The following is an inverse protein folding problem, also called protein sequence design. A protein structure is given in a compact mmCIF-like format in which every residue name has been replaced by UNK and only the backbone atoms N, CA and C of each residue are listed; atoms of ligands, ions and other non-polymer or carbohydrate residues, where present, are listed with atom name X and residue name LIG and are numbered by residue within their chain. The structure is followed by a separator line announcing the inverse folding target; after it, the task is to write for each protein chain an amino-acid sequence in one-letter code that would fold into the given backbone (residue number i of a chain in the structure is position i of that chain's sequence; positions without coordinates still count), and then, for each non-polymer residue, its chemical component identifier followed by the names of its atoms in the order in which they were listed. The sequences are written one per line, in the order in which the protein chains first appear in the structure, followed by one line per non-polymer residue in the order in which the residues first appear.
data_IF_471141062949
#
_entry.id   IF_471141062949
#
_cell.length_a   1.000
_cell.length_b   1.000
_cell.length_c   1.000
_cell.angle_alpha   90.00
_cell.angle_beta   90.00
_cell.angle_gamma   90.00
#
_symmetry.space_group_name_H-M   'P 1'
#
loop_
_entity.id
_entity.type
_entity.pdbx_description
1 polymer ?
#
# COMPACT_ATOMS: atom_id res chain seq x y z
N UNK A 1 -6.00 -12.22 4.57
CA UNK A 1 -5.15 -13.06 5.20
C UNK A 1 -4.73 -12.71 6.23
N UNK A 2 -3.37 -11.79 6.39
CA UNK A 2 -2.52 -11.58 7.65
C UNK A 2 -3.51 -11.08 8.44
N UNK A 3 -4.74 -9.63 8.46
CA UNK A 3 -5.49 -9.78 9.12
C UNK A 3 -6.66 -11.23 10.01
N UNK A 4 -6.84 -11.71 9.36
CA UNK A 4 -7.92 -12.77 9.71
C UNK A 4 -6.88 -13.77 10.65
N UNK A 5 -5.97 -13.85 10.13
CA UNK A 5 -4.89 -14.71 11.11
C UNK A 5 -4.77 -14.30 12.36
N UNK A 6 -4.86 -12.99 12.80
CA UNK A 6 -4.81 -12.46 13.45
C UNK A 6 -5.43 -11.63 14.55
N UNK A 7 -7.07 -11.83 14.15
CA UNK A 7 -8.29 -11.47 14.38
C UNK A 7 -7.88 -9.57 14.55
N UNK A 8 -7.62 -9.68 13.30
CA UNK A 8 -7.62 -7.74 12.97
C UNK A 8 -8.39 -7.46 11.90
N UNK A 9 -8.80 -6.38 12.11
CA UNK A 9 -10.23 -5.82 11.16
C UNK A 9 -9.52 -5.00 10.75
N UNK A 10 -10.01 -4.74 9.32
CA UNK A 10 -9.41 -3.67 8.25
C UNK A 10 -9.92 -2.07 8.38
N UNK A 11 -10.75 -2.06 9.56
CA UNK A 11 -10.94 -0.99 10.13
C UNK A 11 -9.85 -0.35 10.97
N UNK A 12 -9.09 -0.76 11.90
CA UNK A 12 -8.42 -1.38 12.84
C UNK A 12 -6.54 -1.18 13.21
N UNK A 13 -6.55 -1.25 11.48
CA UNK A 13 -5.25 -2.00 11.23
C UNK A 13 -4.60 -0.68 10.94
N UNK A 14 -4.64 0.93 10.98
CA UNK A 14 -4.33 1.72 10.25
C UNK A 14 -2.60 2.09 11.07
N UNK A 15 -2.59 1.87 12.23
CA UNK A 15 -1.27 2.24 12.84
C UNK A 15 -0.06 0.81 12.06
N UNK A 16 -0.34 -0.20 12.44
CA UNK A 16 0.79 -1.15 12.11
C UNK A 16 0.63 -0.73 10.26
N UNK A 17 -0.25 -0.68 9.83
CA UNK A 17 -0.04 -0.71 7.97
C UNK A 17 0.98 0.88 7.80
N UNK A 18 0.55 1.75 8.75
CA UNK A 18 1.57 2.89 8.85
C UNK A 18 3.04 2.64 9.14
N UNK A 19 3.05 1.52 9.97
CA UNK A 19 4.54 0.71 10.64
C UNK A 19 5.02 0.32 9.17
N UNK A 20 4.17 -0.36 8.76
CA UNK A 20 4.75 -1.55 7.58
C UNK A 20 4.68 -0.53 6.29
N UNK A 21 4.29 0.65 6.22
CA UNK A 21 4.44 1.45 5.02
C UNK A 21 5.98 2.34 5.01
N UNK A 22 6.09 2.18 6.18
CA UNK A 22 7.14 3.09 6.73
C UNK A 22 8.77 2.46 6.35
N UNK A 23 8.37 1.09 7.13
CA UNK A 23 9.76 0.48 6.67
C UNK A 23 9.84 -0.17 4.97
N UNK A 24 8.45 -0.18 4.23
CA UNK A 24 8.65 -0.78 2.89
C UNK A 24 9.42 0.48 1.77
N UNK A 25 8.62 1.97 2.18
CA UNK A 25 9.08 2.60 1.60
C UNK A 25 10.33 3.59 2.05
N UNK A 26 10.91 3.78 3.14
CA UNK A 26 12.44 3.73 3.34
C UNK A 26 13.25 2.61 2.68
N UNK A 27 12.91 1.56 2.58
CA UNK A 27 13.98 0.63 2.53
C UNK A 27 13.67 0.63 0.53
N UNK A 28 13.01 1.32 0.26
CA UNK A 28 13.00 1.70 -1.78
C UNK A 28 13.41 2.50 -1.79
N UNK A 29 13.09 3.48 -0.75
CA UNK A 29 13.96 4.84 -1.59
C UNK A 29 15.34 4.94 -0.71
N UNK A 30 15.85 3.83 0.22
CA UNK A 30 17.16 4.01 0.31
C UNK A 30 18.25 2.97 -0.26
N UNK A 31 17.47 2.12 -0.72
CA UNK A 31 18.06 1.33 -2.19
C UNK A 31 18.60 1.93 -3.26
N UNK A 32 17.69 3.20 -3.57
CA UNK A 32 18.00 3.87 -4.83
C UNK A 32 18.67 4.69 -4.64
N UNK A 33 19.10 4.92 -3.45
CA UNK A 33 19.81 6.22 -2.74
C UNK A 33 21.53 5.35 -2.84
N UNK A 34 21.78 4.58 -2.72
CA UNK A 34 22.53 3.33 -2.87
C UNK A 34 23.34 3.25 -3.65
N UNK A 35 22.09 2.96 -4.66
CA UNK A 35 22.35 3.05 -6.43
C UNK A 35 22.74 3.95 -6.99
N UNK A 36 22.65 5.22 -6.34
CA UNK A 36 22.77 6.86 -6.79
C UNK A 36 24.27 6.72 -6.56
N UNK A 37 24.32 6.65 -4.82
CA UNK A 37 25.62 6.42 -4.37
C UNK A 37 26.91 5.52 -5.09
N UNK A 38 26.44 4.38 -5.85
CA UNK A 38 27.19 3.30 -6.81
C UNK A 38 27.22 4.08 -8.52
N UNK A 39 26.42 4.50 -8.44
CA UNK A 39 26.13 4.87 -10.23
C UNK A 39 25.57 5.96 -10.34
N UNK A 40 25.67 6.49 -9.71
CA UNK A 40 25.14 8.40 -10.17
C UNK A 40 23.50 8.47 -10.15
N UNK A 41 22.95 9.76 -9.44
CA UNK A 41 21.70 9.89 -9.72
C UNK A 41 21.19 9.46 -11.09
N UNK A 42 19.62 9.63 -11.06
CA UNK A 42 19.16 9.72 -12.28
C UNK A 42 19.22 10.74 -13.24
N UNK A 43 19.14 10.82 -14.13
CA UNK A 43 19.23 12.28 -15.11
C UNK A 43 18.45 13.05 -14.73
N UNK A 44 17.41 12.93 -14.65
CA UNK A 44 16.31 13.67 -14.01
C UNK A 44 16.18 13.72 -12.95
N UNK A 45 16.69 13.50 -11.78
CA UNK A 45 16.95 14.11 -9.98
C UNK A 45 16.73 15.16 -10.02
N UNK A 46 17.53 16.70 -10.68
CA UNK A 46 17.09 17.92 -10.33
C UNK A 46 15.81 18.33 -10.69
N UNK A 47 14.73 17.56 -11.55
CA UNK A 47 13.74 17.84 -11.86
C UNK A 47 12.83 17.14 -10.67
N UNK A 48 12.77 16.11 -10.32
CA UNK A 48 12.60 15.63 -8.90
C UNK A 48 12.19 16.19 -7.60
N UNK A 49 10.89 16.03 -6.97
CA UNK A 49 10.83 16.08 -5.43
C UNK A 49 11.78 16.08 -4.29
N UNK A 50 12.58 14.96 -4.71
CA UNK A 50 13.78 14.07 -4.30
C UNK A 50 14.70 15.43 -3.81
N UNK A 51 15.10 16.05 -5.22
CA UNK A 51 16.30 17.00 -5.43
C UNK A 51 15.52 18.45 -4.00
N UNK A 52 14.10 18.87 -4.11
CA UNK A 52 13.75 19.66 -3.27
C UNK A 52 13.93 19.09 -1.89
N UNK A 53 14.35 18.01 -1.22
CA UNK A 53 14.43 17.11 -0.10
C UNK A 53 13.55 16.55 0.50
N UNK A 54 12.15 16.69 -0.51
CA UNK A 54 10.53 16.15 -0.04
C UNK A 54 10.85 14.71 -0.26
N UNK A 55 9.44 13.71 0.52
CA UNK A 55 9.52 12.67 0.52
C UNK A 55 8.16 12.02 0.46
N UNK A 56 7.42 11.62 -0.02
CA UNK A 56 5.84 11.14 -0.15
C UNK A 56 5.43 11.50 1.32
N UNK A 57 5.78 11.16 2.34
CA UNK A 57 5.48 11.15 3.66
C UNK A 57 5.42 12.85 4.18
N UNK A 58 5.72 13.80 3.50
CA UNK A 58 5.70 15.04 3.26
C UNK A 58 4.49 15.95 2.84
N UNK A 59 4.02 15.18 1.98
CA UNK A 59 3.34 15.46 0.60
C UNK A 59 1.82 15.35 1.79
N UNK A 60 1.37 15.26 3.07
CA UNK A 60 0.19 15.02 3.74
C UNK A 60 -0.38 16.56 3.84
N UNK A 61 -1.83 16.15 4.23
CA UNK A 61 -2.61 17.89 4.59
C UNK A 61 -2.51 18.04 6.36
N UNK A 62 -3.01 18.88 6.34
CA UNK A 62 -3.21 19.09 8.02
C UNK A 62 -4.43 18.58 8.71
N UNK A 63 -5.39 18.13 7.78
CA UNK A 63 -6.54 17.12 7.87
C UNK A 63 -5.98 15.82 8.01
N UNK A 64 -4.90 15.25 6.89
CA UNK A 64 -4.56 13.61 7.48
C UNK A 64 -3.62 13.81 8.67
N UNK A 65 -2.66 14.93 9.16
CA UNK A 65 -1.76 14.67 10.22
C UNK A 65 -2.70 14.93 11.25
N UNK A 66 -4.19 15.44 11.61
CA UNK A 66 -4.95 15.05 12.62
C UNK A 66 -5.38 13.93 12.84
N UNK A 67 -5.53 13.63 11.92
CA UNK A 67 -6.02 12.23 12.17
C UNK A 67 -5.36 10.38 12.20
N UNK A 68 -3.68 10.65 11.68
CA UNK A 68 -3.29 10.06 11.44
C UNK A 68 -1.60 10.45 12.09
N UNK A 69 -1.58 10.40 13.60
CA UNK A 69 -0.60 11.02 14.13
C UNK A 69 0.25 9.88 14.52
N UNK A 70 0.75 9.12 13.58
CA UNK A 70 1.55 7.94 14.40
C UNK A 70 3.16 8.37 14.33
N UNK A 71 4.03 7.57 15.08
CA UNK A 71 4.88 7.71 15.31
C UNK A 71 6.10 7.40 14.35
N UNK A 72 7.12 8.28 13.93
CA UNK A 72 7.97 7.39 12.86
C UNK A 72 9.04 7.11 13.89
N UNK A 73 9.30 5.53 13.24
CA UNK A 73 9.82 4.82 13.59
C UNK A 73 11.53 4.85 12.98
N UNK A 74 11.66 5.23 11.95
CA UNK A 74 13.10 5.51 11.06
C UNK A 74 13.65 6.48 11.09
N UNK A 75 15.20 6.31 10.70
CA UNK A 75 15.97 7.59 10.35
C UNK A 75 15.84 8.50 9.32
N UNK A 76 14.81 8.99 9.05
CA UNK A 76 14.15 9.28 7.73
C UNK A 76 15.35 10.69 7.71
N UNK A 77 16.20 11.44 8.90
CA UNK A 77 16.66 12.42 8.25
C UNK A 77 18.02 12.09 7.66
N UNK A 78 18.42 11.04 8.13
CA UNK A 78 20.15 10.55 8.08
C UNK A 78 19.63 10.04 6.18
N UNK A 79 18.23 9.78 6.20
CA UNK A 79 18.49 9.10 4.73
C UNK A 79 18.09 10.62 3.61
N UNK A 80 17.02 11.44 4.17
CA UNK A 80 17.31 12.83 3.69
C UNK A 80 18.38 13.42 3.55
N UNK A 81 19.95 13.63 4.49
CA UNK A 81 20.95 13.66 4.21
C UNK A 81 21.66 12.69 2.77
N UNK A 82 21.51 11.56 3.03
CA UNK A 82 21.94 10.61 2.10
C UNK A 82 21.60 11.13 0.31
N UNK A 83 19.51 11.17 0.32
CA UNK A 83 19.20 11.98 -0.45
C UNK A 83 20.77 12.94 -1.56
N UNK A 84 20.14 13.98 -0.60
CA UNK A 84 20.78 15.56 -0.98
C UNK A 84 21.88 15.17 -1.21
N UNK A 85 23.18 14.24 -0.90
CA UNK A 85 24.38 14.46 -1.34
C UNK A 85 24.42 13.75 -2.59
N UNK A 86 23.88 12.39 -2.80
CA UNK A 86 24.18 11.44 -3.61
C UNK A 86 22.81 11.27 -4.83
N UNK A 87 22.03 11.56 -4.18
CA UNK A 87 20.12 12.02 -5.04
C UNK A 87 19.76 10.47 -5.23
N UNK A 88 18.67 9.83 -5.98
CA UNK A 88 18.67 8.92 -6.14
C UNK A 88 18.53 8.15 -7.70
N UNK A 89 18.59 6.98 -7.44
CA UNK A 89 18.88 6.20 -8.90
C UNK A 89 17.38 6.50 -10.34
N UNK A 90 16.26 6.31 -9.20
CA UNK A 90 15.25 5.98 -9.36
C UNK A 90 13.99 7.45 -9.51
N UNK A 91 13.85 7.80 -10.37
CA UNK A 91 12.60 9.21 -10.59
C UNK A 91 11.40 9.12 -10.17
N UNK A 92 11.23 7.80 -10.26
CA UNK A 92 9.44 7.30 -9.06
C UNK A 92 9.98 5.70 -9.06
N UNK A 93 9.37 5.36 -7.74
CA UNK A 93 9.89 4.13 -7.15
C UNK A 93 8.52 3.54 -6.18
N UNK A 94 7.54 4.08 -5.92
CA UNK A 94 6.16 3.14 -5.33
C UNK A 94 4.91 3.74 -6.28
N UNK A 95 4.51 2.79 -6.52
CA UNK A 95 2.80 3.15 -7.12
C UNK A 95 2.25 1.82 -6.87
N UNK A 96 1.13 2.08 -6.16
CA UNK A 96 -0.23 1.05 -6.10
C UNK A 96 -1.42 0.75 -6.72
N UNK A 97 -1.39 -0.40 -7.52
CA UNK A 97 -2.53 -0.85 -8.41
C UNK A 97 -3.61 -1.42 -7.87
N UNK A 98 -4.91 -1.37 -8.48
CA UNK A 98 -5.50 -3.02 -8.19
C UNK A 98 -5.03 -4.00 -9.05
N UNK A 99 -4.43 -5.01 -7.94
CA UNK A 99 -3.71 -5.86 -8.18
C UNK A 99 -4.77 -7.30 -8.72
N UNK A 100 -4.40 -7.61 -9.78
CA UNK A 100 -6.03 -8.52 -10.01
C UNK A 100 -5.45 -9.58 -9.99
N UNK A 101 -4.57 -9.84 -10.96
CA UNK A 101 -3.46 -10.97 -11.73
C UNK A 101 -2.86 -11.52 -10.84
N UNK A 102 -1.55 -10.40 -10.64
CA UNK A 102 -0.53 -10.24 -9.50
C UNK A 102 -1.17 -11.30 -8.29
N UNK A 103 -2.12 -11.05 -7.55
CA UNK A 103 -3.27 -11.30 -6.63
C UNK A 103 -3.15 -12.77 -6.63
N UNK A 104 -4.08 -13.50 -8.01
CA UNK A 104 -4.13 -14.74 -7.59
C UNK A 104 -2.62 -15.31 -8.42
N UNK A 105 -1.68 -15.33 -8.82
CA UNK A 105 -0.45 -15.65 -8.45
C UNK A 105 0.15 -16.00 -7.30
N UNK A 106 0.00 -14.45 -6.62
CA UNK A 106 0.35 -14.92 -5.05
C UNK A 106 -0.31 -15.83 -4.29
N UNK A 107 -1.80 -16.28 -4.64
CA UNK A 107 -2.18 -16.96 -3.62
C UNK A 107 -2.87 -16.26 -2.61
N UNK A 108 -3.09 -15.01 -2.24
CA UNK A 108 -4.33 -14.62 -2.00
C UNK A 108 -5.38 -13.97 -2.61
N UNK A 109 -5.50 -14.33 -3.86
CA UNK A 109 -6.62 -14.69 -4.92
C UNK A 109 -7.79 -14.11 -5.04
N UNK A 110 -8.52 -13.32 -3.81
CA UNK A 110 -9.90 -13.36 -3.74
C UNK A 110 -9.76 -11.70 -3.81
N UNK A 111 -8.72 -10.78 -3.84
CA UNK A 111 -8.82 -9.60 -3.66
C UNK A 111 -8.60 -8.73 -4.73
N UNK A 112 -8.79 -7.24 -4.92
CA UNK A 112 -8.01 -6.24 -6.02
C UNK A 112 -7.01 -5.84 -4.87
N UNK A 113 -5.67 -6.47 -5.06
CA UNK A 113 -4.27 -5.24 -4.62
C UNK A 113 -5.00 -5.00 -2.75
N UNK A 114 -4.72 -3.93 -2.42
CA UNK A 114 -5.35 -3.41 -0.83
C UNK A 114 -6.43 -3.17 -0.49
N UNK A 115 -7.45 -3.82 -1.37
CA UNK A 115 -8.93 -4.39 -1.41
C UNK A 115 -9.11 -5.08 -0.16
N UNK A 116 -10.41 -5.10 0.39
CA UNK A 116 -10.84 -6.20 1.51
C UNK A 116 -11.29 -7.02 0.04
N UNK A 117 -11.13 -8.34 0.92
CA UNK A 117 -12.06 -9.67 0.01
C UNK A 117 -13.62 -9.04 -0.37
N UNK A 118 -13.81 -9.78 -1.65
CA UNK A 118 -15.19 -9.67 -1.84
C UNK A 118 -16.10 -10.47 -1.54
N UNK A 119 -15.21 -11.85 -1.82
CA UNK A 119 -16.20 -12.79 -1.30
C UNK A 119 -14.95 -14.33 -1.07
N UNK A 120 -15.74 -15.00 -0.11
CA UNK A 120 -14.00 -16.36 0.48
C UNK A 120 -13.96 -17.06 -0.97
N UNK A 121 -15.00 -17.47 -1.72
CA UNK A 121 -14.20 -17.66 -3.02
C UNK A 121 -15.11 -17.35 -4.23
N UNK A 122 -13.79 -17.03 -5.21
CA UNK A 122 -14.44 -16.42 -6.58
C UNK A 122 -13.96 -17.32 -7.63
N UNK A 123 -15.70 -17.15 -8.59
CA UNK A 123 -15.31 -18.10 -10.08
C UNK A 123 -14.63 -17.16 -10.69
N UNK A 124 -13.67 -17.04 -11.40
CA UNK A 124 -13.03 -15.95 -12.66
C UNK A 124 -12.91 -17.25 -14.00
N UNK A 125 -13.11 -16.87 -15.53
CA UNK A 125 -12.70 -17.62 -16.44
C UNK A 125 -13.57 -17.08 -17.46
N UNK A 126 -13.44 -17.68 -18.54
CA UNK A 126 -14.52 -17.70 -19.94
C UNK A 126 -15.75 -18.58 -19.89
N UNK A 127 -16.88 -18.70 -21.20
CA UNK A 127 -17.84 -19.64 -21.34
C UNK A 127 -17.59 -21.27 -20.63
N UNK A 128 -16.27 -21.23 -21.21
CA UNK A 128 -15.42 -22.54 -21.06
C UNK A 128 -14.33 -23.27 -20.13
N UNK A 129 -13.86 -22.13 -19.33
CA UNK A 129 -13.22 -22.56 -17.91
C UNK A 129 -12.94 -21.30 -17.73
N UNK A 130 -13.53 -22.18 -15.94
CA UNK A 130 -13.94 -21.38 -14.66
C UNK A 130 -12.92 -22.04 -13.75
N UNK A 131 -12.15 -20.66 -13.39
CA UNK A 131 -11.11 -21.14 -12.20
C UNK A 131 -11.31 -20.62 -10.95
N UNK A 132 -11.76 -21.31 -9.89
CA UNK A 132 -11.96 -20.91 -8.44
C UNK A 132 -11.26 -20.67 -7.63
N UNK A 133 -11.07 -19.53 -7.03
CA UNK A 133 -9.62 -18.61 -6.31
C UNK A 133 -10.19 -18.89 -4.84
N UNK A 134 -9.90 -19.03 -4.22
CA UNK A 134 -10.53 -19.48 -2.40
C UNK A 134 -9.66 -18.56 -1.75
N UNK A 135 -9.50 -17.95 -0.95
CA UNK A 135 -8.67 -17.39 0.73
C UNK A 135 -8.06 -18.48 1.08
N UNK A 136 -7.09 -17.90 1.92
CA UNK A 136 -5.87 -18.44 2.17
C UNK A 136 -6.62 -19.42 3.53
N UNK A 137 -6.54 -20.84 3.77
CA UNK A 137 -7.10 -20.97 5.32
C UNK A 137 -8.41 -20.91 5.40
N UNK A 138 -9.26 -21.00 4.29
CA UNK A 138 -10.75 -20.90 4.77
C UNK A 138 -11.40 -21.80 5.23
N UNK A 139 -10.68 -22.98 5.80
CA UNK A 139 -11.55 -24.07 6.12
C UNK A 139 -11.95 -23.60 7.94
N UNK A 140 -10.27 -23.01 8.32
CA UNK A 140 -10.00 -21.91 9.61
C UNK A 140 -10.44 -20.44 9.96
N UNK A 141 -10.48 -19.77 8.95
CA UNK A 141 -10.43 -18.16 8.90
C UNK A 141 -11.71 -17.98 8.06
N UNK A 142 -12.39 -18.53 7.60
CA UNK A 142 -14.17 -18.12 6.95
C UNK A 142 -14.59 -17.07 7.76
N UNK A 143 -14.84 -16.92 8.69
CA UNK A 143 -15.38 -16.21 9.58
C UNK A 143 -14.54 -15.04 10.52
N UNK A 144 -13.38 -14.87 10.26
CA UNK A 144 -13.10 -13.78 10.33
C UNK A 144 -12.33 -12.97 9.58
N UNK A 145 -12.67 -13.69 7.96
CA UNK A 145 -12.42 -12.93 6.71
C UNK A 145 -13.47 -11.50 7.11
N UNK A 146 -12.87 -10.20 7.00
CA UNK A 146 -13.52 -9.07 6.38
C UNK A 146 -13.40 -8.66 5.46
N UNK A 147 -14.70 -8.59 4.48
CA UNK A 147 -15.62 -8.63 3.16
C UNK A 147 -15.73 -7.04 3.11
N UNK A 148 -15.72 -6.55 1.93
CA UNK A 148 -15.82 -5.33 1.51
C UNK A 148 -17.14 -4.76 1.85
N UNK A 149 -18.39 -6.21 1.59
CA UNK A 149 -19.69 -6.00 1.63
C UNK A 149 -19.95 -6.24 3.15
N UNK A 150 -19.31 -6.24 4.20
CA UNK A 150 -18.93 -6.04 5.79
C UNK A 150 -19.44 -4.86 6.06
N UNK A 151 -19.06 -3.61 5.46
CA UNK A 151 -18.46 -2.31 5.74
C UNK A 151 -19.65 -1.50 5.49
N UNK A 152 -20.62 -0.93 6.57
CA UNK A 152 -21.60 -0.15 5.95
C UNK A 152 -20.87 1.34 5.82
N UNK A 153 -19.64 1.31 5.54
CA UNK A 153 -19.72 2.78 4.35
C UNK A 153 -18.04 2.53 3.85
N UNK A 154 -17.58 3.71 2.72
CA UNK A 154 -16.19 3.64 2.78
C UNK A 154 -14.98 4.14 3.52
N UNK A 155 -15.12 4.49 4.29
CA UNK A 155 -14.62 5.31 5.48
C UNK A 155 -13.31 4.56 5.99
N UNK A 156 -13.34 3.36 6.12
CA UNK A 156 -12.35 2.49 6.55
C UNK A 156 -11.49 2.12 5.15
N UNK A 157 -12.12 2.26 4.69
CA UNK A 157 -10.79 2.19 3.15
C UNK A 157 -10.37 3.41 2.65
N UNK A 158 -11.33 3.91 2.48
CA UNK A 158 -10.36 5.53 2.38
C UNK A 158 -9.06 5.86 3.25
N UNK A 159 -9.49 5.45 4.81
CA UNK A 159 -8.25 5.81 5.52
C UNK A 159 -7.27 5.03 5.39
N UNK A 160 -7.38 3.83 4.95
CA UNK A 160 -6.81 2.93 4.61
C UNK A 160 -5.64 3.36 3.43
N UNK A 161 -6.33 3.87 2.56
CA UNK A 161 -5.77 4.12 1.01
C UNK A 161 -4.82 5.48 1.41
N UNK A 162 -5.35 6.54 2.32
CA UNK A 162 -5.17 7.57 3.12
C UNK A 162 -3.19 7.77 3.40
N UNK A 163 -3.40 6.19 4.83
CA UNK A 163 -2.23 5.81 5.23
C UNK A 163 -1.39 5.23 4.44
N UNK A 164 -1.88 4.38 3.03
CA UNK A 164 -0.85 3.73 2.18
C UNK A 164 0.02 4.94 1.21
N UNK A 165 -1.06 5.91 1.08
CA UNK A 165 -0.75 7.03 0.10
C UNK A 165 0.61 7.90 0.57
N UNK A 166 0.43 8.28 1.88
CA UNK A 166 1.22 8.65 2.49
C UNK A 166 2.93 8.60 2.03
N UNK A 167 3.23 7.16 2.00
CA UNK A 167 4.11 6.53 1.25
C UNK A 167 5.10 6.03 -0.09
N UNK A 168 4.12 6.85 -0.69
CA UNK A 168 4.14 6.13 -2.32
C UNK A 168 3.95 7.73 -2.83
N UNK A 169 5.06 7.61 -3.89
CA UNK A 169 5.39 8.95 -5.08
C UNK A 169 4.73 8.92 -5.75
N UNK A 170 3.85 7.83 -6.03
CA UNK A 170 2.87 7.91 -7.00
C UNK A 170 0.85 7.97 -6.51
N UNK A 171 0.13 8.42 -7.72
CA UNK A 171 -1.60 8.65 -6.85
C UNK A 171 -1.71 6.77 -7.02
N UNK A 172 -2.67 6.82 -6.13
CA UNK A 172 -2.87 5.28 -6.16
C UNK A 172 -4.20 5.28 -6.47
N UNK A 173 -4.40 4.39 -7.67
CA UNK A 173 -6.23 3.83 -7.99
C UNK A 173 -7.01 3.38 -7.10
N UNK A 174 -8.18 3.75 -6.62
CA UNK A 174 -8.57 3.05 -5.84
C UNK A 174 -10.07 2.65 -6.64
N UNK A 175 -10.71 1.75 -5.52
CA UNK A 175 -12.01 1.72 -6.20
C UNK A 175 -13.13 1.72 -4.52
N UNK A 176 -14.43 2.79 -4.77
CA UNK A 176 -15.51 2.63 -3.61
C UNK A 176 -16.59 2.03 -3.85
N UNK A 177 -17.20 1.29 -2.85
CA UNK A 177 -18.41 0.09 -3.03
C UNK A 177 -19.64 1.24 -2.17
N UNK A 178 -20.77 0.47 -2.70
CA UNK A 178 -21.93 1.22 -2.87
C UNK A 178 -23.14 -0.06 -2.71
N UNK A 179 -23.70 -0.14 -1.45
CA UNK A 179 -24.80 -1.19 -1.71
C UNK A 179 -25.76 -0.05 -2.52
N UNK A 180 -26.49 -0.77 -3.37
CA UNK A 180 -28.06 -0.51 -4.07
C UNK A 180 -28.70 -0.57 -2.92
N UNK A 181 -29.22 0.92 -2.30
CA UNK A 181 -30.85 1.09 -1.86
C UNK A 181 -31.87 1.06 -2.29
#
# INVERSE_FOLDING_TARGET
YWLAKNDKKYSNCYELLDEWMQHFSYGIISASVSLAEERGACDAYADTRWAEGKLPKDMTTPMYDSLFNYEEKLDWTSLRARIAKYGVRNASMIAMFPAETSAKISGSGTTNGIEPIRELIISKGGKNRQAKFVVPELARLKDKYDRIWDHTSCEALIKTYAVIQRYTDQAISVNTYYNKQ
#
